data_IF_311720755091
#
_entry.id   IF_311720755091
#
_cell.length_a   1.000
_cell.length_b   1.000
_cell.length_c   1.000
_cell.angle_alpha   90.00
_cell.angle_beta   90.00
_cell.angle_gamma   90.00
#
_symmetry.space_group_name_H-M   'P 1'
#
loop_
_entity.id
_entity.type
_entity.pdbx_description
1 polymer ?
#
# COMPACT_ATOMS: atom_id res chain seq x y z
N UNK A 1 -11.62 1.94 -15.77
CA UNK A 1 -12.68 2.09 -16.72
C UNK A 1 -12.51 3.83 -16.77
N UNK A 2 -12.00 4.17 -18.02
CA UNK A 2 -12.23 5.63 -18.49
C UNK A 2 -13.18 6.47 -18.96
N UNK A 3 -13.29 7.28 -18.16
CA UNK A 3 -14.93 8.08 -18.26
C UNK A 3 -13.98 9.53 -19.01
N UNK A 4 -14.37 10.29 -20.45
CA UNK A 4 -14.36 11.18 -21.27
C UNK A 4 -14.96 12.48 -20.91
N UNK A 5 -14.84 13.30 -20.14
CA UNK A 5 -15.64 14.57 -19.99
C UNK A 5 -16.39 14.99 -21.23
N UNK A 6 -17.18 15.69 -20.79
CA UNK A 6 -17.36 16.94 -22.25
C UNK A 6 -16.53 18.21 -21.72
N UNK A 7 -15.46 18.35 -22.72
CA UNK A 7 -14.07 19.01 -22.10
C UNK A 7 -12.82 18.29 -22.73
N UNK A 8 -12.91 17.31 -23.30
CA UNK A 8 -11.66 16.11 -23.85
C UNK A 8 -10.52 15.79 -22.73
N UNK A 9 -11.22 16.06 -21.39
CA UNK A 9 -10.00 15.51 -20.21
C UNK A 9 -10.52 13.91 -20.01
N UNK A 10 -9.80 13.18 -20.10
CA UNK A 10 -9.71 11.84 -19.84
C UNK A 10 -9.77 11.61 -18.24
N UNK A 11 -9.97 11.29 -17.42
CA UNK A 11 -10.24 10.77 -15.82
C UNK A 11 -10.61 9.40 -15.37
N UNK A 12 -9.45 8.51 -14.73
CA UNK A 12 -9.73 7.22 -14.53
C UNK A 12 -10.37 7.17 -13.17
N UNK A 13 -11.43 6.42 -13.42
CA UNK A 13 -12.29 6.59 -11.93
C UNK A 13 -12.58 4.76 -12.17
N UNK A 14 -12.69 4.13 -10.62
CA UNK A 14 -13.21 3.16 -10.05
C UNK A 14 -14.56 2.85 -10.21
N UNK A 15 -14.82 1.56 -11.01
CA UNK A 15 -16.53 1.51 -11.07
C UNK A 15 -17.55 1.64 -9.80
N UNK A 16 -16.83 0.75 -8.58
CA UNK A 16 -17.10 0.64 -6.91
C UNK A 16 -18.13 2.33 -6.82
N UNK A 17 -16.49 3.13 -7.04
CA UNK A 17 -16.33 4.42 -7.23
C UNK A 17 -18.44 5.25 -8.05
N UNK A 18 -17.88 5.31 -9.20
CA UNK A 18 -19.18 5.50 -9.78
C UNK A 18 -20.65 4.97 -9.25
N UNK A 19 -20.41 3.67 -9.05
CA UNK A 19 -22.13 2.92 -8.61
C UNK A 19 -22.51 3.50 -7.33
N UNK A 20 -21.53 3.65 -6.19
CA UNK A 20 -21.99 4.47 -5.20
C UNK A 20 -22.36 6.08 -5.10
N UNK A 21 -21.61 6.91 -5.98
CA UNK A 21 -22.26 7.67 -6.05
C UNK A 21 -23.44 8.21 -6.87
N UNK A 22 -23.94 7.42 -6.90
CA UNK A 22 -25.17 7.30 -8.44
C UNK A 22 -26.46 6.73 -7.52
N UNK A 23 -25.96 5.29 -6.65
CA UNK A 23 -27.01 4.47 -5.79
C UNK A 23 -26.78 4.57 -4.58
N UNK A 24 -25.69 5.02 -3.69
CA UNK A 24 -25.61 4.91 -2.14
C UNK A 24 -26.05 6.13 -1.51
N UNK A 25 -25.98 6.88 -2.27
CA UNK A 25 -25.69 8.68 -1.26
C UNK A 25 -25.11 8.75 -0.61
N UNK A 26 -24.36 9.88 -0.05
CA UNK A 26 -23.26 10.18 0.64
C UNK A 26 -23.45 11.54 1.73
N UNK A 27 -24.28 11.25 2.54
CA UNK A 27 -24.98 12.65 3.65
C UNK A 27 -23.90 12.98 4.26
N UNK A 28 -23.26 12.23 4.75
CA UNK A 28 -21.91 12.82 5.33
C UNK A 28 -20.97 12.95 4.68
N UNK A 29 -20.61 12.98 3.54
CA UNK A 29 -18.99 13.38 2.48
C UNK A 29 -18.31 12.52 2.69
N UNK A 30 -18.52 11.28 3.18
CA UNK A 30 -16.91 10.14 3.55
C UNK A 30 -16.29 10.37 2.19
N UNK A 31 -14.84 9.68 2.56
CA UNK A 31 -13.94 10.17 1.10
C UNK A 31 -13.89 9.17 0.68
N UNK A 32 -14.14 7.78 1.47
CA UNK A 32 -13.86 6.31 0.86
C UNK A 32 -15.14 5.94 0.49
N UNK A 33 -15.17 4.31 -0.34
CA UNK A 33 -15.83 3.72 -0.96
C UNK A 33 -15.51 2.18 -0.39
N UNK A 34 -16.28 1.15 0.64
CA UNK A 34 -16.18 -0.14 0.92
C UNK A 34 -16.92 -1.27 0.49
N UNK A 35 -15.79 -2.00 0.68
CA UNK A 35 -16.71 -3.35 -0.18
C UNK A 35 -17.08 -4.05 1.23
N UNK A 36 -18.43 -4.16 1.23
CA UNK A 36 -19.07 -5.08 2.53
C UNK A 36 -18.36 -6.69 2.66
N UNK A 37 -18.12 -7.39 1.56
CA UNK A 37 -17.31 -8.67 1.54
C UNK A 37 -16.15 -8.51 1.34
N UNK A 38 -15.28 -7.45 0.92
CA UNK A 38 -13.90 -7.21 0.90
C UNK A 38 -13.74 -7.74 -0.56
N UNK A 39 -14.69 -8.31 -1.38
CA UNK A 39 -14.12 -8.66 -2.74
C UNK A 39 -14.34 -7.29 -3.83
N UNK A 40 -13.13 -7.12 -4.51
CA UNK A 40 -12.83 -5.75 -4.94
C UNK A 40 -14.07 -5.88 -6.78
N UNK A 41 -14.63 -7.24 -6.78
CA UNK A 41 -15.16 -7.20 -8.38
C UNK A 41 -16.51 -7.06 -7.89
N UNK A 42 -17.28 -7.41 -6.92
CA UNK A 42 -18.60 -7.59 -6.69
C UNK A 42 -19.00 -5.79 -6.08
N UNK A 43 -19.42 -5.31 -7.49
CA UNK A 43 -19.75 -3.72 -7.37
C UNK A 43 -21.31 -3.32 -7.13
N UNK A 44 -21.99 -4.52 -6.76
CA UNK A 44 -23.55 -4.13 -6.71
C UNK A 44 -23.74 -3.07 -5.47
N UNK A 45 -24.51 -1.94 -5.71
CA UNK A 45 -24.68 -0.97 -4.87
C UNK A 45 -25.27 -1.50 -3.10
N UNK A 46 -25.89 -2.44 -3.00
CA UNK A 46 -26.17 -3.40 -1.63
C UNK A 46 -24.88 -3.82 -1.02
N UNK A 47 -23.61 -3.79 -1.60
CA UNK A 47 -22.26 -4.86 -1.82
C UNK A 47 -21.51 -2.96 -1.47
N UNK A 48 -21.65 -2.24 -1.49
CA UNK A 48 -20.95 -0.80 -1.17
C UNK A 48 -21.68 0.03 -0.22
N UNK A 49 -20.39 0.95 0.72
CA UNK A 49 -20.74 1.65 1.62
C UNK A 49 -19.50 2.48 1.91
N UNK A 50 -20.42 3.78 2.10
CA UNK A 50 -19.58 4.96 2.70
C UNK A 50 -18.79 4.81 3.66
N UNK A 51 -17.60 5.39 4.17
CA UNK A 51 -16.75 5.07 5.24
C UNK A 51 -15.72 5.98 5.14
N UNK A 52 -15.29 6.40 6.40
CA UNK A 52 -14.23 6.94 6.67
C UNK A 52 -13.07 5.99 6.45
N UNK A 53 -11.65 6.83 6.03
CA UNK A 53 -10.45 5.78 6.18
C UNK A 53 -10.06 4.84 7.26
N UNK A 54 -10.36 5.54 8.43
CA UNK A 54 -10.35 4.71 9.44
C UNK A 54 -11.51 3.43 9.48
N UNK A 55 -12.52 3.22 9.07
CA UNK A 55 -13.21 2.55 9.60
C UNK A 55 -12.88 1.27 8.32
N UNK A 56 -12.11 1.64 6.55
CA UNK A 56 -11.71 0.98 6.03
C UNK A 56 -10.73 0.67 6.41
N UNK A 57 -9.78 0.70 7.04
CA UNK A 57 -9.13 -0.20 7.55
C UNK A 57 -8.92 -0.84 8.49
N UNK A 58 -9.90 -0.41 9.35
CA UNK A 58 -10.47 -1.33 10.70
C UNK A 58 -11.17 -2.60 10.07
N UNK A 59 -12.06 -2.71 8.98
CA UNK A 59 -12.93 -3.35 7.89
C UNK A 59 -11.58 -4.46 7.97
N UNK A 60 -11.02 -4.37 6.62
CA UNK A 60 -9.95 -4.90 6.22
C UNK A 60 -8.92 -5.91 7.45
N UNK A 61 -8.64 -5.01 8.64
CA UNK A 61 -8.09 -5.86 9.66
C UNK A 61 -8.63 -6.98 9.83
N UNK A 62 -10.15 -6.59 10.65
CA UNK A 62 -11.41 -7.50 11.26
C UNK A 62 -11.55 -8.33 9.91
N UNK A 63 -11.17 -8.25 9.03
CA UNK A 63 -11.52 -8.98 7.76
C UNK A 63 -10.34 -9.97 6.70
N UNK A 64 -9.07 -9.67 7.38
CA UNK A 64 -7.92 -10.29 7.07
C UNK A 64 -7.23 -9.60 5.79
N UNK A 65 -8.16 -8.89 5.13
CA UNK A 65 -7.09 -8.34 4.25
C UNK A 65 -6.06 -7.39 3.99
N UNK A 66 -6.16 -6.48 5.77
CA UNK A 66 -4.88 -6.07 5.65
C UNK A 66 -3.76 -7.10 6.02
N UNK A 67 -2.73 -6.95 5.01
CA UNK A 67 -1.66 -8.15 4.73
C UNK A 67 -0.40 -7.43 5.51
N UNK A 68 0.22 -7.71 6.77
CA UNK A 68 0.96 -8.06 7.38
C UNK A 68 2.51 -8.31 5.97
N UNK A 69 2.61 -6.65 6.38
CA UNK A 69 4.15 -6.49 5.39
C UNK A 69 5.12 -8.05 6.00
N UNK A 70 5.35 -8.62 4.84
CA UNK A 70 6.93 -9.62 5.79
C UNK A 70 7.38 -9.19 6.29
N UNK A 71 8.10 -9.93 7.49
CA UNK A 71 9.20 -9.40 8.30
C UNK A 71 10.32 -9.25 7.93
N UNK A 72 10.36 -7.97 7.07
CA UNK A 72 11.93 -7.89 6.80
C UNK A 72 12.68 -7.85 7.75
N UNK A 73 13.56 -8.16 8.30
CA UNK A 73 14.74 -7.74 8.74
C UNK A 73 15.47 -6.38 8.54
N UNK A 74 14.69 -5.17 9.72
CA UNK A 74 14.80 -4.16 9.26
C UNK A 74 16.23 -3.80 8.36
N UNK A 75 16.60 -3.27 7.70
CA UNK A 75 18.20 -2.59 6.75
C UNK A 75 18.04 -2.07 7.59
N UNK A 76 18.69 -1.45 8.55
CA UNK A 76 19.32 -0.22 9.10
C UNK A 76 20.74 0.27 8.92
N UNK A 77 21.34 1.16 8.47
CA UNK A 77 22.70 1.53 8.74
C UNK A 77 23.54 1.02 9.52
N UNK A 78 23.24 0.81 11.01
CA UNK A 78 23.52 0.20 11.66
C UNK A 78 23.84 -1.33 11.28
N UNK A 79 22.98 -1.80 11.23
CA UNK A 79 22.80 -3.35 10.92
C UNK A 79 23.58 -3.96 9.80
N UNK A 80 23.35 -2.82 8.88
CA UNK A 80 24.47 -2.95 7.29
C UNK A 80 26.14 -2.55 8.28
N UNK A 81 25.97 -1.62 8.68
CA UNK A 81 27.89 -1.79 9.04
C UNK A 81 28.25 -2.82 9.88
N UNK A 82 27.43 -3.55 10.81
CA UNK A 82 27.88 -4.42 11.58
C UNK A 82 28.23 -5.83 11.32
N UNK A 83 27.62 -5.97 9.95
CA UNK A 83 27.72 -7.35 8.58
C UNK A 83 28.43 -6.92 8.34
N UNK A 84 29.14 -5.58 7.72
CA UNK A 84 30.32 -5.09 6.85
C UNK A 84 31.42 -5.96 7.80
N UNK A 85 31.15 -5.24 8.89
CA UNK A 85 32.70 -5.44 9.62
C UNK A 85 32.90 -6.63 10.15
N UNK A 86 31.89 -7.50 9.84
CA UNK A 86 32.49 -9.08 9.73
C UNK A 86 32.96 -9.66 8.21
N UNK A 87 33.23 -8.92 7.26
CA UNK A 87 33.83 -9.10 6.09
C UNK A 87 32.73 -9.41 5.36
N UNK A 88 31.35 -9.57 5.29
CA UNK A 88 30.58 -9.84 4.53
C UNK A 88 30.55 -9.38 3.42
N UNK A 89 30.36 -9.71 1.86
CA UNK A 89 30.54 -9.34 1.29
C UNK A 89 29.02 -8.25 0.91
N UNK A 90 28.76 -7.44 0.63
CA UNK A 90 27.26 -6.68 0.26
C UNK A 90 26.32 -7.94 -0.35
N UNK A 91 26.58 -8.08 -1.40
CA UNK A 91 25.38 -9.38 -1.22
C UNK A 91 25.05 -10.48 0.13
N UNK A 92 25.78 -10.73 0.61
CA UNK A 92 26.02 -11.64 1.90
C UNK A 92 25.00 -11.05 2.62
N UNK A 93 25.21 -9.64 3.05
CA UNK A 93 24.45 -8.77 3.82
C UNK A 93 22.94 -8.53 3.41
N UNK A 94 22.68 -8.30 1.95
CA UNK A 94 21.84 -8.33 1.32
C UNK A 94 20.43 -9.51 2.19
N UNK A 95 21.46 -10.88 1.29
CA UNK A 95 20.72 -11.82 1.69
C UNK A 95 20.72 -12.14 3.42
N UNK A 96 21.23 -12.08 4.09
CA UNK A 96 21.11 -12.16 5.46
C UNK A 96 20.10 -11.33 6.32
N UNK A 97 19.86 -9.74 5.51
CA UNK A 97 19.02 -9.26 5.83
C UNK A 97 17.55 -8.85 5.22
N UNK A 98 17.59 -10.45 4.02
CA UNK A 98 16.17 -10.34 3.43
C UNK A 98 15.76 -9.20 2.74
N UNK A 99 17.15 -8.93 2.28
CA UNK A 99 16.45 -6.84 1.45
C UNK A 99 17.59 -6.70 0.50
N UNK A 100 16.52 -6.18 -0.56
CA UNK A 100 17.51 -5.90 -2.55
C UNK A 100 19.25 -5.34 -1.65
N UNK A 101 20.06 -5.81 -2.71
CA UNK A 101 21.73 -5.19 -2.80
C UNK A 101 21.23 -3.45 -3.13
N UNK A 102 20.60 -3.02 -3.80
CA UNK A 102 20.44 -1.53 -3.36
C UNK A 102 20.20 -0.94 -2.27
N UNK A 103 19.47 -1.65 -1.30
CA UNK A 103 19.29 -1.13 -0.26
C UNK A 103 20.85 -0.90 0.52
N UNK A 104 21.40 -2.31 0.29
CA UNK A 104 22.21 -2.16 1.20
C UNK A 104 23.55 -1.16 0.74
N UNK A 105 23.78 -1.05 -0.82
CA UNK A 105 24.69 -0.20 -1.16
C UNK A 105 24.18 1.65 -0.85
N UNK A 106 23.23 1.70 -0.67
CA UNK A 106 22.72 3.46 -0.41
C UNK A 106 22.62 3.52 0.96
N UNK A 107 22.89 2.27 2.21
CA UNK A 107 23.59 2.76 3.71
C UNK A 107 24.91 2.69 3.76
N UNK A 108 25.26 1.72 3.19
CA UNK A 108 27.02 2.35 2.47
C UNK A 108 27.38 3.42 2.23
N UNK A 109 26.92 4.06 1.37
CA UNK A 109 27.35 5.63 1.13
C UNK A 109 26.97 6.36 1.49
N UNK A 110 25.61 6.60 2.38
CA UNK A 110 25.35 7.47 3.50
C UNK A 110 26.42 7.27 4.97
N UNK A 111 26.75 6.42 4.97
CA UNK A 111 28.49 5.92 6.01
C UNK A 111 29.48 6.67 5.33
N UNK A 112 30.11 6.44 4.20
CA UNK A 112 31.26 6.99 3.71
C UNK A 112 31.58 8.57 3.77
N UNK A 113 30.68 9.49 4.10
CA UNK A 113 30.29 10.85 4.29
C UNK A 113 31.24 11.60 5.55
N UNK A 114 32.73 11.58 5.55
CA UNK A 114 32.99 12.11 6.95
C UNK A 114 34.28 13.41 5.82
#
# INVERSE_FOLDING_TARGET
MQIRFLGGTKKMMAVHRLVAEVHCGNPHGLPEVNHRDGVKAHNAASNLEWVTRAENIQHAVRTGLHRARPEHARATRQSVAALRDTGLTMQQVADALGCGLATVHRYEHMAGGA
#
